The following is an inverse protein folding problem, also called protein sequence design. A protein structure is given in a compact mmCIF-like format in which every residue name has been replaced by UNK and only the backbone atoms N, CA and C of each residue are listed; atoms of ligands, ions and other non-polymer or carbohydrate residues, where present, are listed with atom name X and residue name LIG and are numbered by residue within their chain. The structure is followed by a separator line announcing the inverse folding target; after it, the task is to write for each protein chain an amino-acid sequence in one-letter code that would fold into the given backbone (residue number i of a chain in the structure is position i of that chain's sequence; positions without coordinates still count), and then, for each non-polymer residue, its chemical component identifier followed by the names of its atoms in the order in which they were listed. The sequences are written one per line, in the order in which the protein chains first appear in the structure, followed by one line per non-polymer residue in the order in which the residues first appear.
data_IF_983088513770
#
_entry.id   IF_983088513770
#
_cell.length_a   1.000
_cell.length_b   1.000
_cell.length_c   1.000
_cell.angle_alpha   90.00
_cell.angle_beta   90.00
_cell.angle_gamma   90.00
#
_symmetry.space_group_name_H-M   'P 1'
#
loop_
_entity.id
_entity.type
_entity.pdbx_description
1 polymer ?
#
# COMPACT_ATOMS: atom_id res chain seq x y z
N UNK A 1 -22.18 10.18 8.34
CA UNK A 1 -23.30 9.78 7.49
C UNK A 1 -23.31 10.43 6.25
N UNK A 2 -23.28 10.18 5.24
CA UNK A 2 -23.25 10.96 3.61
C UNK A 2 -24.30 11.85 3.82
N UNK A 3 -24.04 13.14 3.19
CA UNK A 3 -25.18 13.97 2.79
C UNK A 3 -25.25 14.48 1.77
N UNK A 4 -24.62 14.09 0.57
CA UNK A 4 -24.45 14.63 -0.62
C UNK A 4 -23.37 15.38 -0.79
N UNK A 5 -22.27 15.37 0.43
CA UNK A 5 -20.68 16.21 0.53
C UNK A 5 -20.20 15.99 -0.89
N UNK A 6 -19.32 16.72 -1.47
CA UNK A 6 -18.47 16.75 -2.72
C UNK A 6 -17.18 16.12 -2.06
N UNK A 7 -16.39 14.97 -2.12
CA UNK A 7 -15.09 14.96 -1.81
C UNK A 7 -14.35 16.01 -1.75
N UNK A 8 -13.29 15.73 -0.78
CA UNK A 8 -12.32 16.97 -0.33
C UNK A 8 -11.58 17.13 -1.95
N UNK A 9 -10.97 18.02 -2.17
CA UNK A 9 -9.96 18.22 -3.26
C UNK A 9 -8.64 18.14 -2.38
N UNK A 10 -7.44 17.75 -3.41
CA UNK A 10 -6.24 17.40 -2.42
C UNK A 10 -5.65 18.83 -2.32
N UNK A 11 -5.85 19.74 -2.26
CA UNK A 11 -5.17 21.05 -2.01
C UNK A 11 -6.47 21.70 -0.64
N UNK A 12 -7.77 21.13 -0.57
CA UNK A 12 -8.56 21.49 1.04
C UNK A 12 -8.18 20.39 1.38
N UNK A 13 -7.59 19.47 1.75
CA UNK A 13 -7.07 18.58 2.99
C UNK A 13 -5.89 19.47 3.87
N UNK A 14 -6.86 19.78 4.79
CA UNK A 14 -5.55 20.76 5.58
C UNK A 14 -5.07 19.60 6.76
N UNK A 15 -3.95 19.73 7.06
CA UNK A 15 -3.19 18.91 7.93
C UNK A 15 -2.46 17.46 7.67
N UNK A 16 -3.03 17.27 6.14
CA UNK A 16 -2.90 15.82 5.32
C UNK A 16 -1.47 15.46 5.80
N UNK A 17 -0.58 15.67 6.32
CA UNK A 17 0.43 14.65 6.61
C UNK A 17 0.43 14.73 7.75
N UNK A 18 -0.81 14.80 8.85
CA UNK A 18 -1.00 14.25 10.20
C UNK A 18 -1.70 13.76 9.85
N UNK A 19 -2.40 12.89 9.13
CA UNK A 19 -3.27 12.23 8.32
C UNK A 19 -2.87 10.44 8.28
N UNK A 20 -4.07 9.58 8.57
CA UNK A 20 -3.31 8.16 8.58
C UNK A 20 -3.19 8.64 6.72
N UNK A 21 -1.97 8.05 6.33
CA UNK A 21 -1.42 8.08 4.89
C UNK A 21 -0.18 6.84 4.58
N UNK A 22 -0.52 6.58 3.42
CA UNK A 22 -0.29 5.55 2.74
C UNK A 22 1.84 5.98 1.96
N UNK A 23 2.63 5.45 2.34
CA UNK A 23 3.74 5.77 2.08
C UNK A 23 4.25 4.45 0.77
N UNK A 24 4.89 5.06 -0.30
CA UNK A 24 5.48 3.48 -1.11
C UNK A 24 6.67 3.70 -1.69
N UNK A 25 7.70 3.17 -1.08
CA UNK A 25 8.87 3.27 -1.04
C UNK A 25 9.13 2.10 -2.43
N UNK A 26 10.13 2.72 -3.30
CA UNK A 26 9.88 1.89 -4.85
C UNK A 26 11.20 0.94 -4.44
N UNK A 27 10.56 -0.41 -5.05
CA UNK A 27 9.87 -0.86 -5.97
C UNK A 27 8.65 -1.64 -5.46
N UNK A 28 8.86 -2.08 -4.20
CA UNK A 28 7.65 -2.62 -3.73
C UNK A 28 7.68 -2.74 -2.10
N UNK A 29 7.95 -1.86 -1.37
CA UNK A 29 7.38 -1.41 0.28
C UNK A 29 6.58 -0.29 0.08
N UNK A 30 5.79 -0.90 1.01
CA UNK A 30 4.45 -0.02 1.42
C UNK A 30 4.76 0.19 2.84
N UNK A 31 4.08 1.21 3.32
CA UNK A 31 4.43 1.62 4.79
C UNK A 31 2.75 2.33 4.87
N UNK A 32 2.14 2.00 5.77
CA UNK A 32 0.67 2.85 5.94
C UNK A 32 0.87 3.26 7.86
N UNK A 33 0.84 4.44 7.45
CA UNK A 33 1.34 5.31 8.82
C UNK A 33 0.07 5.50 9.65
N UNK A 34 -0.40 4.73 10.38
CA UNK A 34 -1.94 5.00 11.07
C UNK A 34 -1.54 5.71 12.35
N UNK A 35 -0.72 6.42 12.49
CA UNK A 35 0.01 7.53 13.75
C UNK A 35 0.93 7.27 14.18
N UNK A 36 1.87 8.41 13.93
CA UNK A 36 3.09 8.86 14.72
C UNK A 36 3.90 7.76 15.34
N UNK A 37 3.17 7.16 16.30
CA UNK A 37 3.55 5.59 17.04
C UNK A 37 3.57 4.45 16.56
N UNK A 38 2.44 4.58 15.52
CA UNK A 38 1.97 2.93 14.48
C UNK A 38 2.11 2.94 13.62
N UNK A 39 2.50 2.00 12.67
CA UNK A 39 2.66 1.69 11.11
C UNK A 39 2.79 0.29 10.77
N UNK A 40 2.01 -0.21 9.73
CA UNK A 40 2.50 -1.10 8.94
C UNK A 40 3.11 -1.15 7.78
N UNK A 41 4.14 -2.00 7.70
CA UNK A 41 4.73 -2.37 6.58
C UNK A 41 4.46 -3.64 5.70
N UNK A 42 4.55 -3.35 4.54
CA UNK A 42 4.29 -4.93 3.84
C UNK A 42 5.24 -4.53 2.42
N UNK A 43 6.34 -5.72 2.57
CA UNK A 43 6.99 -6.03 1.34
C UNK A 43 6.56 -7.17 0.21
N UNK A 44 6.18 -6.40 -0.76
CA UNK A 44 6.20 -7.03 -1.88
C UNK A 44 6.90 -8.25 -2.48
N UNK A 45 7.64 -9.32 -2.16
CA UNK A 45 8.53 -10.19 -2.66
C UNK A 45 8.00 -11.00 -3.99
N UNK A 46 8.04 -10.67 -5.52
CA UNK A 46 7.76 -11.26 -6.19
C UNK A 46 8.37 -12.78 -6.75
N UNK A 47 7.75 -13.41 -6.72
CA UNK A 47 7.70 -15.31 -7.13
C UNK A 47 7.50 -15.33 -8.35
N UNK A 48 7.02 -15.14 -9.13
CA UNK A 48 6.80 -15.17 -10.86
C UNK A 48 5.45 -14.06 -11.27
N UNK A 49 5.26 -14.46 -12.43
CA UNK A 49 4.24 -13.66 -12.93
C UNK A 49 3.18 -13.57 -12.37
N UNK A 50 2.43 -14.49 -11.49
CA UNK A 50 1.16 -14.47 -10.79
C UNK A 50 1.42 -14.99 -9.57
N UNK A 51 2.36 -15.00 -8.80
CA UNK A 51 2.44 -15.30 -7.33
C UNK A 51 3.30 -14.24 -6.75
N UNK A 52 3.13 -13.41 -5.87
CA UNK A 52 3.96 -12.85 -4.92
C UNK A 52 3.83 -12.91 -3.13
N UNK A 53 4.83 -12.85 -2.30
CA UNK A 53 5.06 -13.34 -1.12
C UNK A 53 4.88 -11.83 -0.63
N UNK A 54 4.10 -11.68 0.33
CA UNK A 54 3.78 -10.15 1.19
C UNK A 54 4.52 -10.54 2.55
N UNK A 55 5.33 -9.67 3.00
CA UNK A 55 5.82 -9.85 4.44
C UNK A 55 5.16 -8.41 5.42
N UNK A 56 4.59 -9.15 6.14
CA UNK A 56 3.42 -7.80 6.85
C UNK A 56 4.71 -7.57 8.16
N UNK A 57 5.38 -6.35 8.69
CA UNK A 57 5.47 -6.40 9.91
C UNK A 57 4.33 -4.81 10.68
N UNK A 58 4.16 -5.48 11.82
CA UNK A 58 3.35 -4.01 12.54
C UNK A 58 4.84 -3.52 13.18
N UNK A 59 4.70 -2.30 13.18
CA UNK A 59 5.85 -1.58 14.49
C UNK A 59 4.70 -0.79 15.37
N UNK A 60 4.89 -0.53 16.65
CA UNK A 60 4.33 0.26 17.63
C UNK A 60 5.10 0.73 18.18
N UNK A 61 5.23 1.90 18.98
CA UNK A 61 6.24 2.19 19.75
C UNK A 61 5.52 2.93 21.21
N UNK A 62 4.15 2.55 21.23
CA UNK A 62 3.67 3.43 22.43
C UNK A 62 3.68 2.58 23.60
N UNK A 63 3.34 1.20 23.47
CA UNK A 63 3.93 0.10 24.53
C UNK A 63 5.15 -0.13 24.48
N UNK A 64 5.67 0.50 25.79
CA UNK A 64 6.84 -0.01 26.44
C UNK A 64 7.26 -1.45 27.21
N UNK A 65 6.36 -1.80 28.18
CA UNK A 65 6.23 -2.45 28.92
C UNK A 65 6.11 -4.15 28.27
N UNK A 66 7.24 -5.02 28.41
CA UNK A 66 7.41 -6.34 27.22
C UNK A 66 6.21 -7.18 27.32
N UNK A 67 5.56 -6.93 28.43
CA UNK A 67 4.57 -8.57 28.25
C UNK A 67 3.22 -7.71 27.17
N UNK A 68 2.89 -6.33 28.14
CA UNK A 68 2.11 -6.14 26.88
C UNK A 68 2.19 -5.49 25.67
N UNK A 69 3.67 -5.54 25.15
CA UNK A 69 4.60 -5.54 23.75
C UNK A 69 3.84 -6.43 23.23
N UNK A 70 4.21 -7.43 24.16
CA UNK A 70 3.93 -8.75 23.11
C UNK A 70 2.31 -9.11 22.77
N UNK A 71 1.89 -8.93 23.30
CA UNK A 71 -0.03 -8.96 23.73
C UNK A 71 -0.29 -7.98 22.28
N UNK A 72 -0.06 -7.10 22.47
CA UNK A 72 -0.28 -6.02 21.13
C UNK A 72 0.48 -6.51 19.92
N UNK A 73 1.36 -7.02 19.68
CA UNK A 73 1.63 -7.22 18.46
C UNK A 73 1.51 -8.63 18.31
N UNK A 74 1.01 -9.52 19.12
CA UNK A 74 0.21 -10.91 18.68
C UNK A 74 -1.27 -10.18 18.39
N UNK A 75 -1.84 -9.33 19.09
CA UNK A 75 -3.24 -8.86 18.51
C UNK A 75 -2.99 -8.07 16.92
N UNK A 76 -1.68 -7.59 16.72
CA UNK A 76 -1.49 -7.27 15.46
C UNK A 76 -1.82 -8.19 14.24
N UNK A 77 -0.77 -9.00 14.38
CA UNK A 77 -0.55 -10.22 13.98
C UNK A 77 -1.82 -10.99 13.16
N UNK A 78 -2.86 -11.20 14.22
CA UNK A 78 -4.00 -11.76 13.83
C UNK A 78 -4.77 -10.73 13.24
N UNK A 79 -4.78 -9.45 13.11
CA UNK A 79 -5.49 -8.59 12.18
C UNK A 79 -4.71 -8.14 11.09
N UNK A 80 -3.71 -8.70 11.08
CA UNK A 80 -2.95 -8.10 9.60
C UNK A 80 -3.22 -9.33 8.98
N UNK A 81 -3.36 -10.53 9.31
CA UNK A 81 -4.12 -11.66 8.78
C UNK A 81 -5.22 -11.23 8.18
N UNK A 82 -6.51 -11.15 8.81
CA UNK A 82 -7.89 -10.92 8.50
C UNK A 82 -7.70 -9.55 7.84
N UNK A 83 -6.81 -8.42 7.66
CA UNK A 83 -6.89 -7.65 6.57
C UNK A 83 -6.47 -7.88 4.83
N UNK A 84 -5.46 -8.83 5.27
CA UNK A 84 -4.66 -9.46 4.31
C UNK A 84 -5.78 -10.47 3.33
N UNK A 85 -6.51 -11.55 4.21
CA UNK A 85 -7.18 -12.28 3.71
C UNK A 85 -9.00 -11.91 2.72
N UNK A 86 -8.99 -10.32 3.79
CA UNK A 86 -9.69 -9.84 3.04
C UNK A 86 -9.42 -9.17 1.11
N UNK A 87 -8.16 -8.29 1.24
CA UNK A 87 -8.09 -7.64 0.20
C UNK A 87 -7.65 -8.62 -1.13
N UNK A 88 -6.82 -9.93 -0.15
CA UNK A 88 -6.68 -11.27 -1.58
C UNK A 88 -7.46 -11.55 -2.24
N UNK A 89 -8.64 -11.17 -1.43
CA UNK A 89 -10.16 -12.01 -3.04
C UNK A 89 -10.23 -11.44 -3.77
N UNK A 90 -10.04 -9.87 -3.36
CA UNK A 90 -10.19 -8.57 -4.36
C UNK A 90 -8.76 -8.67 -5.36
N UNK A 91 -8.24 -8.75 -5.08
CA UNK A 91 -6.78 -9.05 -5.70
C UNK A 91 -6.46 -10.26 -6.83
N UNK A 92 -7.07 -11.32 -6.37
CA UNK A 92 -7.41 -12.50 -6.92
C UNK A 92 -8.54 -13.09 -8.22
N UNK A 93 -9.42 -11.50 -7.94
CA UNK A 93 -10.60 -11.47 -9.07
C UNK A 93 -10.40 -10.73 -10.26
N UNK A 94 -9.32 -9.67 -9.62
CA UNK A 94 -8.63 -8.38 -10.70
C UNK A 94 -8.66 -8.93 -11.75
N UNK A 95 -8.73 -8.60 -13.03
CA UNK A 95 -8.56 -8.87 -14.70
C UNK A 95 -8.17 -7.26 -15.42
N UNK A 96 -6.93 -7.16 -16.12
CA UNK A 96 -6.15 -8.09 -16.08
C UNK A 96 -4.92 -8.24 -15.04
N UNK A 97 -4.66 -9.85 -14.97
CA UNK A 97 -3.65 -9.67 -13.57
C UNK A 97 -2.54 -8.73 -13.90
N UNK A 98 -1.60 -8.18 -15.05
CA UNK A 98 -0.72 -7.65 -15.44
C UNK A 98 -1.63 -5.99 -14.97
N UNK A 99 -0.92 -5.53 -14.37
CA UNK A 99 -1.42 -3.90 -14.32
C UNK A 99 -0.13 -3.33 -15.08
N UNK A 100 -0.40 -2.34 -15.84
CA UNK A 100 0.18 -1.82 -17.09
C UNK A 100 -0.02 -0.39 -16.94
N UNK A 101 0.94 0.71 -17.33
CA UNK A 101 0.60 2.35 -17.74
C UNK A 101 0.48 2.48 -18.13
N UNK A 102 -0.08 2.18 -19.86
CA UNK A 102 -1.09 1.93 -20.54
C UNK A 102 -1.55 0.87 -20.63
N UNK A 103 -3.14 0.90 -20.43
CA UNK A 103 -3.90 0.05 -20.53
C UNK A 103 -5.82 0.73 -20.46
N UNK A 104 -6.86 -0.83 -20.88
CA UNK A 104 -7.95 -0.42 -21.04
C UNK A 104 -8.41 -0.56 -19.53
N UNK A 105 -8.48 1.08 -19.06
CA UNK A 105 -9.12 1.32 -17.91
C UNK A 105 -10.02 2.36 -17.36
N UNK A 106 -10.76 2.66 -16.46
CA UNK A 106 -11.97 3.73 -16.80
C UNK A 106 -11.01 3.99 -15.38
N UNK A 107 -10.35 4.92 -15.02
CA UNK A 107 -9.25 5.70 -14.13
C UNK A 107 -10.51 6.51 -13.08
N UNK A 108 -10.40 6.21 -11.82
CA UNK A 108 -10.98 7.96 -11.26
C UNK A 108 -10.39 8.68 -10.72
N UNK A 109 -10.55 9.94 -9.92
CA UNK A 109 -10.14 11.19 -9.37
C UNK A 109 -8.78 10.47 -8.39
N UNK A 110 -9.23 9.16 -7.33
CA UNK A 110 -8.96 8.80 -6.11
C UNK A 110 -7.50 7.51 -7.10
N UNK A 111 -7.52 7.76 -8.27
CA UNK A 111 -6.47 6.42 -8.64
C UNK A 111 -5.16 7.63 -9.23
N UNK A 112 -5.05 8.58 -8.95
CA UNK A 112 -3.75 9.26 -9.26
C UNK A 112 -2.36 8.55 -8.78
N UNK A 113 -3.13 8.11 -7.59
CA UNK A 113 -1.19 7.69 -6.81
C UNK A 113 -0.98 5.81 -7.89
N UNK A 114 -2.51 5.17 -7.97
CA UNK A 114 -1.63 3.94 -8.66
C UNK A 114 -1.47 4.37 -9.79
N UNK A 115 -1.72 5.81 -10.77
CA UNK A 115 -1.03 5.82 -11.90
C UNK A 115 0.31 6.38 -11.74
N UNK A 116 0.99 7.20 -10.70
CA UNK A 116 2.19 7.54 -10.40
C UNK A 116 2.79 6.56 -10.32
N UNK A 117 2.67 5.57 -9.53
CA UNK A 117 2.88 4.09 -9.33
C UNK A 117 3.55 3.41 -10.30
N UNK A 118 2.28 3.31 -11.49
CA UNK A 118 2.68 2.34 -12.64
C UNK A 118 3.54 3.20 -13.51
N UNK A 119 3.91 4.35 -13.90
CA UNK A 119 4.19 5.82 -14.42
C UNK A 119 5.74 5.32 -13.93
N UNK A 120 6.06 5.02 -13.26
CA UNK A 120 7.34 5.29 -11.88
C UNK A 120 8.08 3.83 -12.38
N UNK A 121 6.87 2.86 -12.33
CA UNK A 121 7.19 1.41 -12.81
C UNK A 121 7.96 1.25 -14.03
N UNK A 122 7.08 1.89 -15.26
CA UNK A 122 7.17 1.72 -16.20
C UNK A 122 8.75 2.52 -16.50
N UNK A 123 8.83 3.45 -16.15
CA UNK A 123 10.63 4.19 -16.29
C UNK A 123 11.60 3.03 -15.27
N UNK A 124 11.52 2.88 -14.27
CA UNK A 124 12.64 1.51 -14.03
C UNK A 124 12.66 0.18 -15.16
N UNK A 125 11.07 -0.21 -15.82
CA UNK A 125 11.77 -1.45 -16.36
C UNK A 125 12.33 -1.06 -17.66
N UNK A 126 11.91 0.38 -18.30
CA UNK A 126 12.78 0.82 -19.67
C UNK A 126 14.34 1.04 -19.36
N UNK A 127 14.57 1.41 -18.44
CA UNK A 127 16.10 1.85 -17.35
C UNK A 127 16.60 0.84 -17.65
N UNK A 128 15.94 -0.71 -16.98
CA UNK A 128 16.71 -1.71 -16.58
C UNK A 128 16.64 -2.96 -18.27
N UNK A 129 16.17 -2.26 -19.18
CA UNK A 129 16.39 -3.23 -20.39
C UNK A 129 17.02 -2.10 -21.56
N UNK A 130 17.74 -1.01 -21.09
CA UNK A 130 18.90 -0.19 -22.06
C UNK A 130 19.86 -0.73 -21.05
N UNK A 131 20.96 -1.35 -22.21
CA UNK A 131 22.15 -1.81 -21.28
C UNK A 131 23.09 -0.97 -21.38
N UNK A 132 24.18 -0.52 -20.15
CA UNK A 132 24.78 0.37 -19.65
C UNK A 132 25.89 0.27 -20.92
N UNK A 133 25.91 1.39 -22.01
CA UNK A 133 27.06 1.69 -22.84
C UNK A 133 27.98 2.49 -22.32
#
# INVERSE_FOLDING_TARGET
MDKGQHPEKPGEVVDYEKLFHLQLQMPNVWQNVIADRVRILAAFAPIDEENTQIYLRFYQDFMHVPVLKQLVNALSAILNSVILHQDRRVVLTQLPKKSEFMMKENLVQGDLSILEFRKRRDLLKKASEQPMA
#
